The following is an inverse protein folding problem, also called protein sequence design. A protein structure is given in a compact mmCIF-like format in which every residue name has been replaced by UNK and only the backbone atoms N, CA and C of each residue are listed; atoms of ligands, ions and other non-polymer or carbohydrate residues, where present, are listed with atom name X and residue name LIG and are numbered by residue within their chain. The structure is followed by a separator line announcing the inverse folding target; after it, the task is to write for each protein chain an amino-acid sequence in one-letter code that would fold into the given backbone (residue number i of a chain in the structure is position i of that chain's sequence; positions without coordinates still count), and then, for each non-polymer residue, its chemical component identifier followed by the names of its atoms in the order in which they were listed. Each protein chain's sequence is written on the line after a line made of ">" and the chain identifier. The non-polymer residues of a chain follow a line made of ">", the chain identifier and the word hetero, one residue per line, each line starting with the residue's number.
data_IF_319399509138
#
_entry.id   IF_319399509138
#
_cell.length_a   1.000
_cell.length_b   1.000
_cell.length_c   1.000
_cell.angle_alpha   90.00
_cell.angle_beta   90.00
_cell.angle_gamma   90.00
#
_symmetry.space_group_name_H-M   'P 1'
#
loop_
_entity.id
_entity.type
_entity.pdbx_description
1 polymer ?
#
# COMPACT_ATOMS: atom_id res chain seq x y z
N UNK A 1 -25.39 7.09 -6.56
CA UNK A 1 -25.25 6.79 -6.47
C UNK A 1 -24.04 6.93 -6.06
N UNK A 2 -24.05 7.31 -5.90
CA UNK A 2 -22.65 7.53 -5.89
C UNK A 2 -22.06 7.12 -5.17
N UNK A 3 -22.16 7.24 -5.48
CA UNK A 3 -21.58 7.90 -4.87
C UNK A 3 -20.45 7.61 -4.56
N UNK A 4 -20.15 8.32 -3.72
CA UNK A 4 -19.39 7.99 -2.73
C UNK A 4 -18.16 7.59 -2.43
N UNK A 5 -17.89 6.95 -3.07
CA UNK A 5 -16.58 6.01 -2.98
C UNK A 5 -15.38 6.76 -2.96
N UNK A 6 -15.34 7.81 -3.27
CA UNK A 6 -14.07 8.74 -3.28
C UNK A 6 -13.46 8.54 -2.16
N UNK A 7 -13.75 8.79 -0.69
CA UNK A 7 -12.94 8.90 0.10
C UNK A 7 -12.47 7.45 1.24
N UNK A 8 -12.59 6.02 -0.01
CA UNK A 8 -12.10 5.16 0.64
C UNK A 8 -10.82 4.80 0.39
N UNK A 9 -9.88 4.51 1.46
CA UNK A 9 -8.75 3.93 1.47
C UNK A 9 -8.57 3.23 2.51
N UNK A 10 -7.70 2.55 2.41
CA UNK A 10 -7.51 1.39 2.95
C UNK A 10 -6.08 1.39 3.47
N UNK A 11 -5.47 0.84 4.93
CA UNK A 11 -4.51 0.96 5.46
C UNK A 11 -3.76 0.02 5.10
N UNK A 12 -2.46 0.35 5.42
CA UNK A 12 -1.28 -0.87 5.26
C UNK A 12 -1.77 -1.77 5.55
N UNK A 13 -1.98 -1.72 6.79
CA UNK A 13 -2.37 -3.50 8.02
C UNK A 13 -3.51 -4.45 7.08
N UNK A 14 -4.52 -3.43 6.58
CA UNK A 14 -5.63 -4.53 6.05
C UNK A 14 -5.34 -5.01 4.39
N UNK A 15 -3.79 -3.94 3.72
CA UNK A 15 -3.97 -4.48 2.78
C UNK A 15 -3.16 -5.95 2.72
N UNK A 16 -2.37 -5.39 3.47
CA UNK A 16 -1.32 -6.63 3.92
C UNK A 16 -2.10 -8.06 4.18
N UNK A 17 -3.65 -8.07 5.18
CA UNK A 17 -3.89 -8.94 5.11
C UNK A 17 -4.43 -9.68 4.09
N UNK A 18 -5.03 -8.35 3.28
CA UNK A 18 -5.71 -8.75 2.58
C UNK A 18 -5.18 -9.55 1.31
N UNK A 19 -4.24 -9.37 0.95
CA UNK A 19 -2.57 -9.97 0.26
C UNK A 19 -2.01 -11.24 1.11
N UNK A 20 -1.94 -11.17 2.26
CA UNK A 20 -1.48 -12.73 2.58
C UNK A 20 -0.21 -11.77 2.84
N UNK A 21 0.31 -10.90 2.78
CA UNK A 21 1.69 -10.66 2.79
C UNK A 21 2.36 -10.13 4.03
N UNK A 22 3.62 -10.01 3.84
CA UNK A 22 4.23 -9.33 5.48
C UNK A 22 3.98 -7.65 5.68
N UNK A 23 3.26 -7.15 6.51
CA UNK A 23 3.18 -5.37 6.64
C UNK A 23 4.44 -4.78 6.24
N UNK A 24 5.47 -5.29 7.14
CA UNK A 24 6.88 -4.32 6.99
C UNK A 24 7.58 -4.67 5.79
N UNK A 25 7.30 -6.05 4.85
CA UNK A 25 7.74 -5.87 3.82
C UNK A 25 6.68 -5.00 2.50
N UNK A 26 5.39 -5.17 3.09
CA UNK A 26 4.64 -3.96 1.91
C UNK A 26 5.04 -2.65 2.30
N UNK A 27 5.34 -1.94 3.42
CA UNK A 27 6.14 -0.97 3.86
C UNK A 27 7.45 -0.66 2.90
N UNK A 28 8.00 -1.51 2.65
CA UNK A 28 9.51 -1.61 2.52
C UNK A 28 9.10 -0.61 0.82
N UNK A 29 8.03 -1.50 0.10
CA UNK A 29 7.82 -1.39 -1.04
C UNK A 29 7.36 -0.33 -1.13
N UNK A 30 6.36 -0.03 -0.19
CA UNK A 30 5.49 1.21 -0.48
C UNK A 30 6.22 2.40 0.02
N UNK A 31 7.14 2.72 0.37
CA UNK A 31 8.01 3.83 0.55
C UNK A 31 8.66 4.36 -0.61
N UNK A 32 8.86 3.28 -2.08
CA UNK A 32 9.03 3.84 -3.10
C UNK A 32 7.96 4.70 -4.26
N UNK A 33 6.71 4.44 -3.13
CA UNK A 33 5.50 5.12 -4.18
C UNK A 33 5.58 6.68 -2.83
N UNK A 34 5.01 7.25 -4.09
CA UNK A 34 4.81 8.77 -3.84
C UNK A 34 3.11 9.52 -3.40
N UNK A 35 3.00 9.89 -3.17
CA UNK A 35 1.76 10.65 -2.79
C UNK A 35 0.52 10.56 -4.15
N UNK A 36 1.18 10.62 -5.54
CA UNK A 36 0.94 11.00 -6.76
C UNK A 36 0.22 9.32 -6.92
N UNK A 37 0.95 8.52 -6.60
CA UNK A 37 0.93 6.86 -6.56
C UNK A 37 -0.43 6.45 -6.08
N UNK A 38 -0.83 6.85 -5.15
CA UNK A 38 -2.34 6.32 -4.15
C UNK A 38 -1.83 6.56 -3.02
N UNK A 39 -0.87 6.69 -2.49
CA UNK A 39 -0.48 6.81 -1.11
C UNK A 39 -0.85 7.45 -0.53
N UNK A 40 -1.43 7.46 0.99
CA UNK A 40 -1.65 8.51 1.59
C UNK A 40 -1.76 8.32 3.24
N UNK A 41 -1.21 9.49 3.96
CA UNK A 41 -0.50 8.89 5.13
C UNK A 41 -1.99 9.65 6.19
N UNK A 42 -2.76 8.57 7.04
CA UNK A 42 -3.49 9.18 8.19
C UNK A 42 -3.17 9.33 9.15
N UNK A 43 -3.70 10.03 10.12
CA UNK A 43 -3.77 10.64 11.19
C UNK A 43 -4.39 9.77 12.33
N UNK A 44 -4.12 8.98 13.09
CA UNK A 44 -4.84 8.48 14.03
C UNK A 44 -4.75 9.50 15.55
N UNK A 45 -5.18 8.49 16.70
CA UNK A 45 -5.07 9.04 18.15
C UNK A 45 -3.42 9.59 18.22
N UNK A 46 -3.33 11.04 18.78
CA UNK A 46 -2.39 11.43 18.92
C UNK A 46 -1.19 11.58 17.51
N UNK A 47 -0.42 10.92 17.46
CA UNK A 47 0.65 11.57 16.42
C UNK A 47 0.99 10.81 15.90
N UNK A 48 0.65 9.30 16.01
CA UNK A 48 0.59 8.44 14.81
C UNK A 48 0.28 8.45 13.52
N UNK A 49 1.13 8.07 12.64
CA UNK A 49 0.59 8.30 11.31
C UNK A 49 0.43 6.83 10.67
N UNK A 50 -0.25 6.25 9.81
CA UNK A 50 -0.81 5.29 9.55
C UNK A 50 -0.64 5.38 7.75
N UNK A 51 0.36 4.92 7.05
CA UNK A 51 0.21 4.35 5.51
C UNK A 51 -1.12 4.05 4.98
N UNK A 52 -1.38 4.41 4.32
CA UNK A 52 -2.46 4.07 3.59
C UNK A 52 -3.11 4.34 1.88
N UNK A 53 -3.72 3.71 1.41
CA UNK A 53 -3.69 3.27 -0.25
C UNK A 53 -5.12 3.87 -0.48
N UNK A 54 -5.39 4.34 -1.59
CA UNK A 54 -6.39 4.78 -2.42
C UNK A 54 -6.27 3.16 -3.41
N UNK A 55 -7.80 3.59 -4.00
CA UNK A 55 -7.91 2.17 -5.22
C UNK A 55 -7.01 2.32 -6.15
N UNK A 56 -6.22 3.34 -6.50
CA UNK A 56 -5.51 3.25 -7.71
C UNK A 56 -4.09 3.51 -6.54
N UNK A 57 -3.63 3.79 -5.54
CA UNK A 57 -3.05 2.78 -4.98
C UNK A 57 -2.59 1.61 -4.42
N UNK A 58 -3.63 1.32 -4.36
CA UNK A 58 -3.56 -0.53 -4.15
C UNK A 58 -2.83 -1.12 -5.21
N UNK A 59 -3.73 -0.81 -6.53
CA UNK A 59 -3.42 -1.32 -7.56
C UNK A 59 -1.94 -0.87 -8.00
N UNK A 60 -1.38 -0.26 -8.17
CA UNK A 60 0.29 0.09 -8.34
C UNK A 60 0.67 -0.51 -7.00
N UNK A 61 0.63 -0.40 -6.00
CA UNK A 61 0.73 -1.58 -5.09
C UNK A 61 0.96 -3.19 -4.90
N UNK A 62 0.16 -3.41 -5.74
CA UNK A 62 0.16 -5.14 -6.47
C UNK A 62 1.02 -5.15 -7.62
N UNK A 63 1.08 -4.00 -8.14
CA UNK A 63 1.79 -3.96 -9.96
C UNK A 63 3.38 -3.96 -9.28
N UNK A 64 3.85 -3.89 -8.55
CA UNK A 64 5.39 -3.52 -7.55
C UNK A 64 5.65 -5.10 -6.93
N UNK A 65 4.75 -5.01 -6.04
CA UNK A 65 4.29 -6.62 -5.26
C UNK A 65 5.00 -7.53 -6.57
N UNK A 66 4.28 -7.52 -8.02
CA UNK A 66 4.34 -8.54 -8.73
C UNK A 66 5.75 -8.78 -9.39
N UNK A 67 6.09 -7.38 -9.30
CA UNK A 67 7.73 -7.32 -9.83
C UNK A 67 8.65 -7.56 -8.94
N UNK A 68 8.64 -7.48 -7.96
CA UNK A 68 9.77 -7.90 -7.16
C UNK A 68 9.52 -9.20 -6.68
N UNK A 69 8.37 -10.23 -6.90
CA UNK A 69 8.01 -11.22 -7.04
C UNK A 69 8.68 -12.20 -8.28
N UNK A 70 8.17 -11.21 -9.24
CA UNK A 70 8.87 -12.11 -10.32
C UNK A 70 10.62 -11.53 -10.34
N UNK A 71 10.71 -10.84 -9.96
CA UNK A 71 12.32 -10.58 -9.86
C UNK A 71 13.10 -11.11 -8.66
N UNK A 72 12.45 -11.96 -7.95
CA UNK A 72 12.71 -12.64 -6.61
C UNK A 72 14.43 -12.81 -6.55
N UNK A 73 14.76 -13.25 -7.76
CA UNK A 73 16.52 -14.52 -7.79
C UNK A 73 17.18 -12.97 -8.26
N UNK A 74 16.67 -12.28 -8.39
CA UNK A 74 17.74 -10.58 -8.21
C UNK A 74 17.97 -10.06 -6.50
N UNK A 75 16.64 -10.07 -6.25
CA UNK A 75 16.60 -10.10 -4.84
C UNK A 75 17.10 -10.66 -3.53
N UNK A 76 16.94 -11.86 -4.00
CA UNK A 76 17.81 -12.67 -3.25
C UNK A 76 18.85 -12.65 -3.25
N UNK A 77 18.86 -12.43 -3.70
CA UNK A 77 20.16 -12.91 -3.17
C UNK A 77 20.77 -12.25 -2.74
#
# INVERSE_FOLDING_TARGET
>A
MHVNKVSQVTTINRVAKDLGENVDWLFDIANEMDTEDGVIWVYGSGDDQIMAFTDFGIENLIDLIKIYKDDSTLAKR
#
